data_IF_990996053171
#
_entry.id   IF_990996053171
#
_cell.length_a   1.000
_cell.length_b   1.000
_cell.length_c   1.000
_cell.angle_alpha   90.00
_cell.angle_beta   90.00
_cell.angle_gamma   90.00
#
_symmetry.space_group_name_H-M   'P 1'
#
loop_
_entity.id
_entity.type
_entity.pdbx_description
1 polymer ?
#
# COMPACT_ATOMS: atom_id res chain seq x y z
N UNK A 1 49.17 27.79 -6.90
CA UNK A 1 48.44 27.30 -7.91
C UNK A 1 46.78 27.16 -8.71
N UNK A 2 47.21 27.91 -9.63
CA UNK A 2 45.63 28.56 -10.02
C UNK A 2 44.21 28.04 -10.28
N UNK A 3 43.23 28.08 -9.33
CA UNK A 3 42.29 27.81 -10.04
C UNK A 3 41.77 28.19 -11.43
N UNK A 4 41.19 27.59 -11.89
CA UNK A 4 39.85 27.99 -13.20
C UNK A 4 38.09 27.42 -12.84
N UNK A 5 38.02 29.28 -13.22
CA UNK A 5 36.61 29.22 -13.02
C UNK A 5 35.70 28.24 -14.41
N UNK A 6 34.46 27.82 -13.74
CA UNK A 6 33.31 27.95 -15.56
C UNK A 6 32.10 28.24 -15.50
N UNK A 7 32.37 29.78 -15.63
CA UNK A 7 30.81 30.51 -15.92
C UNK A 7 29.95 29.41 -17.08
N UNK A 8 29.06 29.44 -17.01
CA UNK A 8 28.09 29.04 -18.17
C UNK A 8 26.93 29.42 -17.91
N UNK A 9 26.18 30.70 -18.43
CA UNK A 9 25.17 31.07 -19.54
C UNK A 9 23.86 30.49 -18.96
N UNK A 10 23.30 31.65 -18.54
CA UNK A 10 21.87 31.68 -18.66
C UNK A 10 21.56 32.10 -20.61
N UNK A 11 20.44 31.81 -20.64
CA UNK A 11 19.24 32.08 -21.99
C UNK A 11 17.87 32.30 -21.66
N UNK A 12 17.58 33.16 -22.01
CA UNK A 12 15.88 33.61 -21.87
C UNK A 12 15.22 33.05 -23.21
N UNK A 13 14.20 32.57 -23.13
CA UNK A 13 13.33 31.85 -24.34
C UNK A 13 11.74 33.02 -24.12
N UNK A 14 12.01 34.03 -24.55
CA UNK A 14 10.42 34.48 -25.58
C UNK A 14 9.40 33.99 -25.55
N UNK A 15 8.35 35.12 -24.55
CA UNK A 15 7.22 36.00 -24.78
C UNK A 15 7.01 35.28 -26.59
N UNK A 16 5.56 34.85 -26.74
CA UNK A 16 4.78 35.28 -28.08
C UNK A 16 3.06 34.57 -28.08
N UNK A 17 2.31 36.02 -27.47
CA UNK A 17 1.25 35.74 -28.23
C UNK A 17 0.24 35.25 -29.08
N UNK A 18 -0.93 34.74 -28.77
CA UNK A 18 -2.06 35.24 -29.84
C UNK A 18 -3.33 34.72 -28.75
N UNK A 19 -4.06 36.12 -29.40
CA UNK A 19 -5.49 36.54 -28.91
C UNK A 19 -6.74 35.41 -29.96
N UNK A 20 -7.52 34.79 -29.45
CA UNK A 20 -8.93 35.52 -30.14
C UNK A 20 -10.28 34.46 -29.57
N UNK A 21 -11.14 35.31 -29.33
CA UNK A 21 -12.44 35.14 -29.68
C UNK A 21 -13.31 33.98 -29.55
N UNK A 22 -14.23 34.05 -28.22
CA UNK A 22 -15.83 33.73 -28.48
C UNK A 22 -16.51 34.94 -28.28
N UNK A 23 -17.42 35.64 -28.46
CA UNK A 23 -17.90 35.94 -28.64
C UNK A 23 -19.29 35.15 -28.65
N UNK A 24 -20.83 35.50 -27.69
CA UNK A 24 -22.12 34.95 -27.56
C UNK A 24 -22.46 34.35 -26.30
N UNK A 25 -23.08 35.01 -25.52
CA UNK A 25 -24.77 35.21 -25.82
C UNK A 25 -25.03 35.71 -24.30
N UNK A 26 -25.32 37.07 -24.36
CA UNK A 26 -26.12 37.76 -23.73
C UNK A 26 -28.01 37.65 -23.31
N UNK A 27 -28.48 37.07 -22.56
CA UNK A 27 -29.90 36.94 -22.70
C UNK A 27 -30.86 38.63 -22.53
N UNK A 28 -31.89 38.44 -22.98
CA UNK A 28 -32.57 40.00 -23.18
C UNK A 28 -33.48 40.52 -21.83
N UNK A 29 -32.72 41.92 -22.08
CA UNK A 29 -33.35 42.32 -21.30
C UNK A 29 -34.59 42.73 -20.64
N UNK A 30 -34.55 42.49 -19.36
CA UNK A 30 -36.59 42.50 -18.55
C UNK A 30 -36.89 44.00 -18.78
N UNK A 31 -37.78 44.23 -18.92
CA UNK A 31 -38.80 45.74 -18.60
C UNK A 31 -38.50 45.95 -17.40
N UNK A 32 -38.17 47.60 -17.39
CA UNK A 32 -37.80 48.40 -15.95
C UNK A 32 -38.77 48.49 -15.15
N UNK A 33 -39.10 47.74 -14.04
CA UNK A 33 -39.94 48.43 -12.16
C UNK A 33 -39.26 49.27 -12.23
N UNK A 34 -40.03 50.56 -11.78
CA UNK A 34 -39.32 51.53 -11.08
C UNK A 34 -39.41 51.39 -9.91
N UNK A 35 -38.28 52.06 -9.48
CA UNK A 35 -37.99 51.79 -8.15
C UNK A 35 -38.30 52.76 -7.43
N UNK A 36 -39.53 52.50 -5.88
CA UNK A 36 -39.22 53.94 -5.20
C UNK A 36 -38.54 54.26 -4.47
N UNK A 37 -38.41 55.17 -4.40
CA UNK A 37 -37.46 56.72 -3.81
C UNK A 37 -37.68 56.44 -2.23
N UNK A 38 -36.56 55.95 -2.01
CA UNK A 38 -36.31 55.47 0.06
C UNK A 38 -35.18 56.00 0.03
N UNK A 39 -35.74 57.11 0.70
CA UNK A 39 -35.12 57.93 2.16
C UNK A 39 -33.67 57.66 2.43
N UNK A 40 -33.01 59.06 2.10
CA UNK A 40 -31.77 59.76 2.14
C UNK A 40 -31.97 59.63 3.22
N UNK A 41 -31.55 58.28 4.51
CA UNK A 41 -30.95 58.36 5.81
C UNK A 41 -30.01 58.37 5.71
N UNK A 42 -29.27 59.53 6.32
CA UNK A 42 -27.51 60.00 6.42
C UNK A 42 -26.78 58.92 7.49
N UNK A 43 -26.20 57.91 6.51
CA UNK A 43 -25.48 57.03 6.82
C UNK A 43 -24.09 57.72 7.50
N UNK A 44 -23.59 58.10 9.01
CA UNK A 44 -23.02 58.68 9.33
C UNK A 44 -21.60 57.79 8.93
N UNK A 45 -20.85 58.18 8.23
CA UNK A 45 -19.73 57.68 7.62
C UNK A 45 -18.46 57.12 8.89
N UNK A 46 -19.20 56.10 9.47
CA UNK A 46 -18.30 54.83 10.51
C UNK A 46 -16.94 54.93 9.39
N UNK A 47 -15.92 55.60 9.53
CA UNK A 47 -14.80 55.63 9.73
C UNK A 47 -14.58 54.03 9.83
N UNK A 48 -14.30 53.36 8.77
CA UNK A 48 -14.27 52.10 8.50
C UNK A 48 -12.76 51.46 8.75
N UNK A 49 -12.67 51.54 10.08
CA UNK A 49 -11.26 51.05 10.20
C UNK A 49 -11.08 49.74 8.70
N UNK A 50 -9.47 50.11 8.30
CA UNK A 50 -9.07 49.44 7.10
C UNK A 50 -9.51 47.75 7.44
N UNK A 51 -10.36 46.96 7.42
CA UNK A 51 -10.43 45.36 7.07
C UNK A 51 -8.70 45.07 7.75
N UNK A 52 -8.55 44.16 8.77
CA UNK A 52 -7.69 43.39 9.01
C UNK A 52 -7.24 42.01 7.88
N UNK A 53 -6.29 42.65 7.33
CA UNK A 53 -5.64 41.64 6.13
C UNK A 53 -4.59 41.02 6.61
N UNK A 54 -5.23 39.54 6.20
CA UNK A 54 -4.88 38.40 6.88
C UNK A 54 -2.60 37.70 6.28
N UNK A 55 -2.53 38.94 5.68
CA UNK A 55 -1.20 38.42 4.95
C UNK A 55 -0.36 39.73 5.64
N UNK A 56 -0.87 40.64 6.65
CA UNK A 56 -0.37 41.56 7.02
C UNK A 56 0.22 41.20 8.56
N UNK A 57 -0.20 39.93 8.76
CA UNK A 57 0.34 39.31 9.85
C UNK A 57 1.85 38.31 9.88
N UNK A 58 2.72 38.95 10.28
CA UNK A 58 3.94 38.17 10.74
C UNK A 58 3.99 36.49 10.58
N UNK A 59 4.66 35.98 9.52
CA UNK A 59 5.02 34.78 8.94
C UNK A 59 4.46 33.58 10.11
N UNK A 60 5.34 34.05 11.06
CA UNK A 60 5.45 33.26 12.56
C UNK A 60 4.01 33.14 12.86
N UNK A 61 3.16 33.97 12.84
CA UNK A 61 1.80 33.73 13.43
C UNK A 61 0.42 33.23 12.32
N UNK A 62 0.96 33.48 11.04
CA UNK A 62 0.32 32.26 10.01
C UNK A 62 0.73 31.10 10.28
N UNK A 63 1.72 30.72 10.42
CA UNK A 63 2.27 28.87 10.58
C UNK A 63 1.86 29.12 11.54
N UNK A 64 1.45 29.34 12.59
CA UNK A 64 0.78 29.19 13.92
C UNK A 64 -0.79 28.88 13.92
N UNK A 65 -1.51 30.16 12.86
CA UNK A 65 -2.86 29.66 12.46
C UNK A 65 -2.98 28.43 11.42
N UNK A 66 -1.98 28.39 10.25
CA UNK A 66 -2.13 26.91 9.52
C UNK A 66 -1.51 25.72 10.39
N UNK A 67 -1.09 25.38 11.54
CA UNK A 67 -0.40 24.57 12.04
C UNK A 67 -2.41 24.13 12.79
N UNK A 68 -2.88 25.23 13.94
CA UNK A 68 -4.21 25.02 14.17
C UNK A 68 -5.10 24.39 13.40
N UNK A 69 -5.08 25.61 11.99
CA UNK A 69 -6.43 24.79 11.20
C UNK A 69 -5.80 23.33 10.60
N UNK A 70 -4.84 22.89 10.46
CA UNK A 70 -4.23 21.92 8.86
C UNK A 70 -3.99 20.42 10.22
N UNK A 71 -2.92 20.93 11.38
CA UNK A 71 -2.69 19.75 12.10
C UNK A 71 -4.06 19.03 12.33
N UNK A 72 -3.63 17.64 12.52
CA UNK A 72 -4.81 16.37 13.14
C UNK A 72 -3.93 15.63 14.26
N UNK A 73 -4.62 15.52 15.16
CA UNK A 73 -3.93 14.38 16.15
C UNK A 73 -3.96 12.86 15.73
N UNK A 74 -4.69 12.25 14.47
CA UNK A 74 -5.41 11.60 14.53
C UNK A 74 -4.33 11.16 13.06
N UNK A 75 -3.99 10.07 12.52
CA UNK A 75 -3.61 9.76 11.33
C UNK A 75 -4.32 9.85 10.08
N UNK A 76 -4.36 10.51 8.95
CA UNK A 76 -4.84 10.48 7.53
C UNK A 76 -4.62 9.26 7.49
N UNK A 77 -5.73 8.70 6.92
CA UNK A 77 -5.86 7.23 6.31
C UNK A 77 -6.08 7.63 4.69
N UNK A 78 -5.38 6.75 3.77
CA UNK A 78 -5.39 6.57 2.81
C UNK A 78 -5.25 5.62 2.15
N UNK A 79 -6.08 4.83 0.93
CA UNK A 79 -7.31 5.52 0.36
C UNK A 79 -8.76 5.52 1.94
N UNK A 80 -8.86 6.60 1.17
CA UNK A 80 -10.22 7.13 2.22
C UNK A 80 -12.04 6.68 2.53
N UNK A 81 -11.64 5.05 2.57
CA UNK A 81 -12.86 4.41 2.65
C UNK A 81 -13.74 4.95 3.96
N UNK A 82 -13.17 5.28 5.28
CA UNK A 82 -13.97 5.72 6.37
C UNK A 82 -12.99 6.60 7.53
N UNK A 83 -12.34 7.20 6.84
CA UNK A 83 -11.68 8.14 7.76
C UNK A 83 -12.14 8.92 8.78
N UNK A 84 -11.58 8.57 10.35
CA UNK A 84 -11.98 10.03 11.26
C UNK A 84 -12.31 11.09 10.66
N UNK A 85 -13.49 11.57 11.43
CA UNK A 85 -13.34 13.43 11.53
C UNK A 85 -12.16 14.42 12.01
N UNK A 86 -11.03 14.66 10.78
CA UNK A 86 -10.22 15.30 11.63
C UNK A 86 -10.04 16.75 11.82
N UNK A 87 -10.92 17.26 11.35
CA UNK A 87 -11.86 18.65 12.22
C UNK A 87 -11.03 19.73 11.59
N UNK A 88 -10.20 19.16 10.20
CA UNK A 88 -8.76 20.23 9.56
C UNK A 88 -9.33 21.20 8.19
N UNK A 89 -9.55 22.69 7.93
CA UNK A 89 -9.71 23.20 7.84
C UNK A 89 -8.83 23.36 6.43
N UNK A 90 -9.15 21.94 5.27
CA UNK A 90 -8.65 21.46 3.72
C UNK A 90 -9.02 22.85 2.89
N UNK A 91 -10.08 23.25 2.99
CA UNK A 91 -10.31 24.49 2.11
C UNK A 91 -9.55 25.45 2.24
N UNK A 92 -8.71 26.07 2.91
CA UNK A 92 -7.69 26.98 3.30
C UNK A 92 -6.76 26.64 2.43
N UNK A 93 -6.41 25.45 1.90
CA UNK A 93 -5.25 25.33 0.81
C UNK A 93 -5.74 25.92 -0.19
N UNK A 94 -7.02 26.17 -0.73
CA UNK A 94 -7.66 26.47 -1.87
C UNK A 94 -7.79 28.09 -1.78
N UNK A 95 -7.50 28.76 -1.00
CA UNK A 95 -8.13 30.03 -0.86
C UNK A 95 -7.18 30.92 -1.44
N UNK A 96 -5.72 31.16 -1.70
CA UNK A 96 -4.86 31.57 -2.62
C UNK A 96 -3.61 30.57 -2.93
N UNK A 97 -2.45 31.01 -3.61
CA UNK A 97 -1.73 30.41 -3.86
C UNK A 97 -0.22 30.47 -2.88
N UNK A 98 -0.37 31.83 -2.35
CA UNK A 98 0.58 32.69 -1.23
C UNK A 98 -0.12 31.66 0.30
N UNK A 99 -1.04 31.25 0.36
CA UNK A 99 -2.10 29.99 1.21
C UNK A 99 -0.99 28.85 1.08
N UNK A 100 -1.51 28.09 -0.02
CA UNK A 100 -1.19 27.07 -0.32
C UNK A 100 0.23 26.73 -0.16
N UNK A 101 1.06 27.36 -0.94
CA UNK A 101 2.64 27.39 -0.22
C UNK A 101 3.07 27.60 0.91
N UNK A 102 2.45 28.36 1.48
CA UNK A 102 2.92 28.46 3.33
C UNK A 102 2.44 27.39 3.90
N UNK A 103 0.84 26.78 3.27
CA UNK A 103 0.57 25.69 4.68
C UNK A 103 0.59 24.66 4.06
N UNK A 104 0.68 23.74 3.14
CA UNK A 104 1.17 22.82 2.56
C UNK A 104 2.03 21.95 3.30
N UNK A 105 3.21 22.58 3.31
CA UNK A 105 4.31 22.23 3.63
C UNK A 105 3.98 21.16 5.35
N UNK A 106 3.28 22.46 5.66
CA UNK A 106 2.79 22.19 7.34
C UNK A 106 1.74 21.14 8.01
N UNK A 107 1.00 20.88 6.82
CA UNK A 107 -0.23 19.73 6.35
C UNK A 107 0.88 18.25 6.72
N UNK A 108 1.72 18.39 5.29
CA UNK A 108 2.82 16.99 5.13
C UNK A 108 3.57 17.09 6.61
N UNK A 109 4.31 17.45 6.89
CA UNK A 109 5.14 17.42 7.86
C UNK A 109 4.87 17.20 9.13
N UNK A 110 3.68 18.02 9.65
CA UNK A 110 3.13 17.52 11.22
C UNK A 110 2.02 16.68 11.31
N UNK A 111 1.57 15.86 10.04
CA UNK A 111 0.59 15.27 10.41
C UNK A 111 0.58 13.73 9.88
N UNK A 112 0.25 12.87 10.46
CA UNK A 112 0.20 11.33 10.40
C UNK A 112 -0.40 10.66 9.41
N UNK A 113 0.63 9.65 8.18
CA UNK A 113 -0.62 9.19 7.01
C UNK A 113 -0.25 7.96 6.99
N UNK A 114 -1.30 7.14 7.22
CA UNK A 114 -1.75 5.44 7.55
C UNK A 114 -1.90 5.27 6.07
N UNK A 115 -1.18 4.11 5.94
CA UNK A 115 -1.21 3.48 4.58
C UNK A 115 -1.54 1.79 4.95
N UNK A 116 -2.60 1.27 4.38
CA UNK A 116 -3.28 -0.34 4.29
C UNK A 116 -2.29 -1.54 3.16
N UNK A 117 -2.25 -0.35 1.69
CA UNK A 117 -1.37 -1.37 0.94
C UNK A 117 -0.23 -0.51 0.22
N UNK A 118 1.05 -1.54 -0.23
CA UNK A 118 1.81 -1.07 -0.63
C UNK A 118 1.93 0.43 -2.00
N UNK A 119 0.80 -0.12 -3.02
CA UNK A 119 0.44 0.75 -4.23
C UNK A 119 0.06 2.15 -3.34
N UNK A 120 -0.59 2.10 -2.16
CA UNK A 120 -1.61 2.90 -1.62
C UNK A 120 -0.37 4.23 -1.68
N UNK A 121 0.75 4.13 -1.11
CA UNK A 121 1.76 4.88 -0.63
C UNK A 121 2.56 5.63 -2.26
N UNK A 122 2.71 4.76 -2.84
CA UNK A 122 3.14 4.99 -4.43
C UNK A 122 2.23 6.06 -4.96
N UNK A 123 0.91 5.68 -5.02
CA UNK A 123 -0.42 6.30 -5.64
C UNK A 123 -0.60 7.60 -5.02
N UNK A 124 -0.19 7.61 -3.88
CA UNK A 124 -0.51 8.92 -3.03
C UNK A 124 0.41 10.12 -2.99
N UNK A 125 1.48 9.69 -3.82
CA UNK A 125 2.71 10.37 -3.96
C UNK A 125 2.74 10.37 -5.75
N UNK A 126 2.07 10.33 -6.47
CA UNK A 126 1.61 11.04 -7.87
C UNK A 126 0.63 11.76 -7.59
N UNK A 127 -1.15 11.19 -6.93
CA UNK A 127 -1.82 12.35 -6.77
C UNK A 127 -1.75 13.68 -5.50
N UNK A 128 -1.14 13.14 -4.85
CA UNK A 128 -0.57 14.36 -3.48
C UNK A 128 0.20 15.20 -4.26
N UNK A 129 0.10 16.48 -3.35
CA UNK A 129 0.51 17.42 -4.14
C UNK A 129 2.72 17.30 -4.08
N UNK A 130 3.03 17.92 -4.44
CA UNK A 130 4.96 17.60 -4.29
C UNK A 130 5.38 17.71 -3.14
N UNK A 131 4.60 19.04 -1.98
CA UNK A 131 4.96 19.35 -1.00
C UNK A 131 4.26 17.62 -0.07
N UNK A 132 3.94 16.68 -0.92
CA UNK A 132 3.81 15.38 0.03
C UNK A 132 5.78 14.59 0.26
N UNK A 133 6.38 15.09 -0.50
CA UNK A 133 7.70 14.69 0.03
C UNK A 133 8.84 15.29 1.28
N UNK A 134 7.22 15.93 1.91
CA UNK A 134 7.50 16.25 3.31
C UNK A 134 7.66 15.74 4.59
N UNK A 135 6.71 14.66 4.06
CA UNK A 135 6.15 13.76 5.13
C UNK A 135 7.02 13.07 5.68
N UNK A 136 7.04 13.19 7.18
CA UNK A 136 7.86 12.48 8.33
C UNK A 136 7.75 11.70 8.93
N UNK A 137 6.09 11.11 9.27
CA UNK A 137 5.39 10.16 10.25
C UNK A 137 4.12 9.01 9.51
N UNK A 138 5.07 8.03 8.94
CA UNK A 138 4.05 7.11 8.44
C UNK A 138 3.66 5.98 9.31
N UNK A 139 2.72 5.86 9.18
CA UNK A 139 1.99 4.54 10.22
C UNK A 139 1.79 3.58 8.77
N UNK A 140 1.98 2.18 8.75
CA UNK A 140 1.58 1.35 7.92
C UNK A 140 0.81 0.09 8.61
N UNK A 141 -0.30 -0.52 8.10
CA UNK A 141 -0.91 -1.34 8.12
C UNK A 141 -1.15 -2.47 7.51
N UNK A 142 -0.16 -3.35 8.25
CA UNK A 142 0.18 -4.68 7.36
C UNK A 142 -0.59 -5.47 8.04
N UNK A 143 -1.48 -6.38 6.83
CA UNK A 143 -2.18 -7.92 7.01
C UNK A 143 -1.01 -8.51 6.97
N UNK A 144 -1.55 -10.37 7.59
CA UNK A 144 -0.01 -11.42 7.33
C UNK A 144 -0.44 -11.42 5.85
N UNK A 145 -1.66 -11.87 5.30
CA UNK A 145 -1.83 -12.01 3.76
C UNK A 145 -1.12 -11.22 2.72
N UNK A 146 -0.86 -9.56 3.08
CA UNK A 146 -0.21 -9.02 2.82
C UNK A 146 1.30 -8.44 2.56
N UNK A 147 1.69 -9.19 3.85
CA UNK A 147 2.97 -9.45 3.93
C UNK A 147 4.12 -9.50 3.11
N UNK A 148 4.12 -10.29 1.86
CA UNK A 148 4.86 -10.37 0.62
C UNK A 148 5.11 -9.11 0.06
N UNK A 149 3.84 -8.41 0.07
CA UNK A 149 3.26 -7.33 -0.71
C UNK A 149 4.50 -6.34 -0.37
N UNK A 150 4.26 -5.52 1.22
CA UNK A 150 5.29 -4.82 1.65
C UNK A 150 6.45 -5.32 2.10
N UNK A 151 7.06 -6.78 1.98
CA UNK A 151 8.15 -6.89 2.14
C UNK A 151 9.16 -6.40 1.06
N UNK A 152 8.45 -6.79 -0.43
CA UNK A 152 8.67 -6.20 -1.54
C UNK A 152 8.98 -4.97 -1.83
N UNK A 153 8.01 -4.33 -1.62
CA UNK A 153 8.16 -2.68 -1.31
C UNK A 153 9.15 -2.07 -0.62
N UNK A 154 8.91 -2.46 0.86
CA UNK A 154 10.00 -1.58 2.16
C UNK A 154 11.34 -2.57 1.60
N UNK A 155 11.90 -3.38 0.60
CA UNK A 155 13.22 -4.24 0.58
C UNK A 155 13.41 -3.50 -0.39
N UNK A 156 12.71 -2.26 -1.68
CA UNK A 156 12.89 -2.07 -3.06
C UNK A 156 14.07 -0.96 -2.77
N UNK A 157 14.90 -0.86 -3.71
CA UNK A 157 16.03 0.11 -3.67
C UNK A 157 15.80 0.91 -5.19
N UNK A 158 14.85 0.56 -6.01
CA UNK A 158 14.24 1.51 -6.88
C UNK A 158 13.66 2.68 -6.99
N UNK A 159 14.25 3.42 -7.61
CA UNK A 159 13.98 4.80 -8.09
C UNK A 159 12.16 5.34 -7.92
N UNK A 160 11.72 4.19 -8.76
CA UNK A 160 9.95 4.52 -9.17
C UNK A 160 9.16 3.65 -8.26
N UNK A 161 9.38 2.81 -6.90
CA UNK A 161 9.14 2.31 -5.69
C UNK A 161 10.17 1.56 -5.02
N UNK A 162 9.94 3.07 -4.01
CA UNK A 162 10.55 2.51 -2.78
C UNK A 162 9.97 3.33 -1.75
N UNK A 163 10.16 2.86 -0.46
CA UNK A 163 9.95 3.64 0.77
C UNK A 163 10.78 4.31 0.77
N UNK A 164 12.13 4.59 0.73
CA UNK A 164 13.37 5.70 0.41
C UNK A 164 12.97 7.14 -0.79
N UNK A 165 12.52 6.21 -2.08
CA UNK A 165 11.91 7.33 -2.94
C UNK A 165 10.71 7.90 -2.74
N UNK A 166 9.90 7.28 -2.41
CA UNK A 166 8.37 7.75 -1.89
C UNK A 166 8.44 8.65 -0.79
N UNK A 167 9.32 8.50 0.11
CA UNK A 167 9.73 8.87 1.32
C UNK A 167 10.78 9.49 1.98
N UNK A 168 11.51 10.74 1.26
CA UNK A 168 12.56 10.64 1.68
C UNK A 168 13.44 11.47 3.20
N UNK A 169 12.13 12.43 3.38
CA UNK A 169 11.96 13.13 4.67
C UNK A 169 11.49 11.72 5.48
N UNK A 170 11.56 11.08 5.74
CA UNK A 170 10.90 10.10 6.65
C UNK A 170 11.67 9.79 7.74
N UNK A 171 10.78 10.31 9.42
CA UNK A 171 11.83 10.72 10.26
C UNK A 171 11.31 9.31 11.37
N UNK A 172 9.94 8.91 11.23
CA UNK A 172 9.45 7.88 11.88
C UNK A 172 7.95 6.89 11.63
N UNK A 173 8.64 5.53 11.17
CA UNK A 173 7.67 4.69 10.80
C UNK A 173 7.10 3.76 11.71
N UNK A 174 5.80 4.01 11.80
CA UNK A 174 5.55 2.89 12.64
C UNK A 174 4.43 1.49 11.87
N UNK A 175 4.79 0.47 12.09
CA UNK A 175 4.43 -0.85 11.69
C UNK A 175 3.38 -1.49 12.12
N UNK A 176 1.76 -1.39 12.32
CA UNK A 176 0.85 -2.25 12.65
C UNK A 176 0.46 -3.76 12.01
N UNK A 177 1.37 -4.50 12.43
CA UNK A 177 1.27 -5.93 11.68
C UNK A 177 0.00 -6.90 12.44
N UNK A 178 -0.88 -6.74 11.66
CA UNK A 178 -1.66 -7.98 11.99
C UNK A 178 -1.83 -9.43 11.69
N UNK A 179 -1.03 -10.11 12.67
CA UNK A 179 -1.35 -11.99 12.40
C UNK A 179 -3.03 -12.47 12.93
N UNK A 180 -3.15 -13.84 11.89
CA UNK A 180 -3.94 -14.21 12.58
C UNK A 180 -3.71 -14.72 14.27
N UNK A 181 -4.75 -15.52 14.71
CA UNK A 181 -4.61 -16.44 15.85
C UNK A 181 -3.36 -17.12 15.81
N UNK A 182 -2.66 -17.00 17.24
CA UNK A 182 -1.36 -18.06 17.60
C UNK A 182 -2.19 -19.06 17.83
N UNK A 183 -0.98 -20.00 17.44
CA UNK A 183 -1.70 -21.47 17.29
C UNK A 183 -2.59 -22.43 16.41
N UNK A 184 -3.13 -21.62 15.75
CA UNK A 184 -3.93 -21.85 14.56
C UNK A 184 -3.13 -22.27 13.46
N UNK A 185 -3.03 -23.98 13.64
CA UNK A 185 -2.27 -24.80 13.13
C UNK A 185 -3.22 -24.69 11.59
N UNK A 186 -1.61 -23.69 10.65
CA UNK A 186 -2.41 -24.00 9.36
C UNK A 186 -3.19 -25.25 8.57
N UNK A 187 -2.09 -26.31 8.73
CA UNK A 187 -2.29 -27.43 8.64
C UNK A 187 -4.30 -27.94 9.01
N UNK A 188 -4.51 -27.47 9.78
CA UNK A 188 -5.85 -28.15 9.97
C UNK A 188 -7.18 -26.86 9.21
N UNK A 189 -6.57 -26.26 8.45
CA UNK A 189 -8.24 -25.79 8.03
C UNK A 189 -7.71 -25.31 6.48
N UNK A 190 -6.86 -25.96 5.99
CA UNK A 190 -6.51 -26.18 4.63
C UNK A 190 -6.94 -27.54 3.83
N UNK A 191 -7.79 -28.11 4.79
CA UNK A 191 -8.60 -29.72 4.35
C UNK A 191 -9.87 -29.37 3.38
N UNK A 192 -10.91 -27.95 3.50
CA UNK A 192 -11.89 -27.83 3.30
C UNK A 192 -12.07 -26.86 1.80
N UNK A 193 -10.85 -26.37 1.14
CA UNK A 193 -11.17 -25.36 -0.10
C UNK A 193 -10.18 -25.71 -1.03
N UNK A 194 -9.85 -26.89 -0.89
CA UNK A 194 -9.03 -27.73 -1.90
C UNK A 194 -9.91 -28.68 -2.75
N UNK A 195 -10.92 -28.77 -2.68
CA UNK A 195 -12.15 -29.76 -3.24
C UNK A 195 -12.79 -29.67 -4.24
N UNK A 196 -12.37 -28.37 -4.87
CA UNK A 196 -14.32 -28.11 -6.27
C UNK A 196 -12.86 -28.10 -7.79
N UNK A 197 -11.53 -29.00 -8.04
CA UNK A 197 -11.04 -28.68 -9.35
C UNK A 197 -10.44 -30.33 -9.59
N UNK A 198 -11.55 -31.00 -9.84
CA UNK A 198 -11.34 -32.29 -10.79
C UNK A 198 -12.63 -33.22 -10.91
N UNK A 199 -12.93 -32.56 -11.95
CA UNK A 199 -14.25 -33.26 -12.91
C UNK A 199 -13.71 -33.93 -13.92
N UNK A 200 -12.82 -34.75 -14.24
CA UNK A 200 -12.68 -35.52 -15.65
C UNK A 200 -11.33 -36.48 -15.42
N UNK A 201 -11.67 -37.62 -15.57
CA UNK A 201 -11.02 -38.63 -16.41
C UNK A 201 -10.35 -39.88 -14.65
N UNK A 202 -11.62 -40.95 -14.61
CA UNK A 202 -10.87 -41.77 -13.84
C UNK A 202 -9.68 -42.53 -14.43
N UNK A 203 -9.26 -43.15 -13.44
CA UNK A 203 -8.59 -44.50 -13.75
C UNK A 203 -8.68 -45.17 -11.85
N UNK A 204 -8.99 -46.46 -11.90
CA UNK A 204 -9.20 -47.31 -10.81
C UNK A 204 -7.95 -46.94 -9.69
N UNK A 205 -8.60 -47.57 -8.45
CA UNK A 205 -7.54 -48.75 -8.01
C UNK A 205 -6.05 -47.93 -7.18
N UNK A 206 -6.11 -47.88 -6.11
CA UNK A 206 -5.69 -48.80 -4.34
C UNK A 206 -5.65 -48.20 -3.26
N UNK A 207 -6.02 -48.97 -1.96
CA UNK A 207 -5.85 -48.62 -1.08
C UNK A 207 -4.61 -47.95 -0.47
N UNK A 208 -4.54 -47.41 0.65
CA UNK A 208 -3.46 -47.14 2.00
C UNK A 208 -3.71 -45.72 2.41
N UNK A 209 -4.63 -45.72 3.96
CA UNK A 209 -4.29 -44.98 4.62
C UNK A 209 -3.08 -44.90 5.04
N UNK A 210 -2.27 -43.47 5.37
CA UNK A 210 -1.30 -43.18 6.24
C UNK A 210 -1.08 -42.17 6.59
N UNK A 211 -0.96 -41.55 7.79
CA UNK A 211 -0.79 -40.56 8.55
C UNK A 211 0.55 -39.38 8.26
N UNK A 212 0.17 -38.21 8.37
CA UNK A 212 1.63 -37.74 7.69
C UNK A 212 1.83 -37.14 9.15
N UNK A 213 3.15 -37.82 9.89
CA UNK A 213 3.88 -37.49 10.67
C UNK A 213 5.07 -36.67 9.96
N UNK A 214 5.50 -35.24 10.41
CA UNK A 214 6.77 -34.44 9.97
C UNK A 214 7.51 -34.86 10.33
N UNK A 215 8.92 -35.66 9.29
CA UNK A 215 9.90 -36.00 9.80
C UNK A 215 10.63 -35.14 9.29
N UNK A 216 11.67 -33.95 10.05
CA UNK A 216 12.69 -32.90 9.28
C UNK A 216 13.93 -33.74 9.35
N UNK A 217 13.93 -34.11 7.94
CA UNK A 217 14.73 -34.41 7.13
C UNK A 217 16.06 -33.39 6.92
N UNK A 218 16.99 -33.37 7.34
CA UNK A 218 18.54 -32.83 7.12
C UNK A 218 18.71 -32.61 5.94
N UNK A 219 18.13 -31.94 4.92
CA UNK A 219 18.64 -31.37 3.47
C UNK A 219 19.67 -31.70 3.58
N UNK A 220 20.06 -32.01 2.08
CA UNK A 220 21.60 -32.20 1.62
C UNK A 220 21.86 -30.44 0.47
N UNK A 221 23.11 -29.70 0.68
CA UNK A 221 22.89 -28.53 0.05
C UNK A 221 22.61 -28.15 -1.38
N UNK A 222 22.64 -29.48 -2.35
CA UNK A 222 22.42 -29.68 -3.81
C UNK A 222 20.89 -29.47 -3.46
N UNK A 223 20.03 -30.58 -2.69
CA UNK A 223 18.98 -30.47 -2.85
C UNK A 223 17.99 -29.13 -2.25
N UNK A 224 18.93 -28.24 -1.30
CA UNK A 224 18.40 -27.26 -1.38
C UNK A 224 18.77 -25.98 -2.56
N UNK A 225 19.53 -26.24 -3.13
CA UNK A 225 20.16 -25.13 -4.36
C UNK A 225 19.06 -25.29 -5.10
N UNK A 226 18.63 -27.03 -5.61
CA UNK A 226 17.32 -27.39 -6.60
C UNK A 226 16.15 -26.34 -5.89
N UNK A 227 15.92 -26.67 -4.81
CA UNK A 227 14.82 -26.14 -4.66
C UNK A 227 14.69 -24.64 -5.03
N UNK A 228 15.93 -23.88 -3.72
CA UNK A 228 15.98 -22.16 -4.85
C UNK A 228 15.49 -21.90 -6.43
N UNK A 229 16.31 -22.95 -6.64
CA UNK A 229 16.52 -22.55 -8.48
C UNK A 229 14.85 -22.74 -8.61
N UNK A 230 13.94 -23.72 -8.45
CA UNK A 230 12.59 -23.78 -8.67
C UNK A 230 11.72 -23.32 -8.28
N UNK A 231 11.96 -22.51 -6.74
CA UNK A 231 11.11 -21.58 -6.52
C UNK A 231 11.07 -20.12 -7.30
N UNK A 232 12.49 -19.82 -7.48
CA UNK A 232 12.80 -18.25 -8.33
C UNK A 232 12.21 -18.46 -9.38
N UNK A 233 12.05 -19.92 -10.64
CA UNK A 233 11.59 -19.96 -11.41
C UNK A 233 10.28 -19.93 -11.34
N UNK A 234 9.44 -20.65 -10.61
CA UNK A 234 7.75 -20.75 -10.48
C UNK A 234 7.36 -18.63 -9.79
N UNK A 235 7.83 -18.24 -8.59
CA UNK A 235 7.45 -16.81 -8.34
C UNK A 235 8.15 -15.88 -9.82
N UNK A 236 8.86 -16.22 -10.20
CA UNK A 236 9.52 -15.21 -11.72
C UNK A 236 8.02 -15.67 -12.91
N UNK A 237 7.94 -17.06 -13.11
CA UNK A 237 6.62 -17.43 -14.08
C UNK A 237 5.17 -16.58 -13.19
N UNK A 238 5.16 -16.82 -11.88
CA UNK A 238 3.72 -16.55 -11.63
C UNK A 238 3.68 -14.71 -11.83
N UNK A 239 4.78 -14.36 -11.20
CA UNK A 239 4.60 -12.29 -11.52
C UNK A 239 4.31 -12.10 -12.95
N UNK A 240 5.02 -12.83 -13.42
CA UNK A 240 5.05 -12.01 -14.82
C UNK A 240 3.38 -12.41 -15.48
N UNK A 241 2.73 -13.64 -15.44
CA UNK A 241 1.71 -13.98 -15.34
C UNK A 241 0.79 -13.22 -15.18
N UNK A 242 0.77 -12.75 -13.91
CA UNK A 242 -0.04 -11.78 -13.16
C UNK A 242 0.29 -10.44 -13.76
N UNK A 243 1.26 -9.82 -14.07
CA UNK A 243 1.49 -8.73 -14.68
C UNK A 243 0.74 -8.51 -16.05
N UNK A 244 0.92 -9.75 -16.95
CA UNK A 244 0.23 -9.47 -18.43
C UNK A 244 -0.87 -9.69 -18.16
N UNK A 245 -1.77 -10.58 -17.26
CA UNK A 245 -3.02 -10.18 -16.82
C UNK A 245 -3.40 -8.38 -16.59
N UNK A 246 -2.61 -8.23 -15.68
CA UNK A 246 -3.23 -6.95 -15.55
C UNK A 246 -3.20 -6.02 -16.26
N UNK A 247 -1.65 -5.93 -17.29
CA UNK A 247 -1.60 -5.08 -18.71
C UNK A 247 -3.20 -5.11 -19.33
N UNK A 248 -3.74 -6.42 -19.42
CA UNK A 248 -4.45 -6.91 -20.38
C UNK A 248 -5.80 -6.23 -19.91
N UNK A 249 -6.09 -6.45 -18.80
CA UNK A 249 -7.08 -5.67 -17.97
C UNK A 249 -7.26 -4.43 -18.31
N UNK A 250 -6.31 -3.59 -18.59
CA UNK A 250 -6.18 -2.18 -18.31
C UNK A 250 -6.67 -1.90 -19.85
N UNK A 251 -6.01 -2.54 -20.94
CA UNK A 251 -6.70 -2.95 -22.28
C UNK A 251 -7.45 -2.38 -22.28
N UNK A 252 -8.40 -3.42 -22.05
CA UNK A 252 -9.70 -3.81 -21.96
C UNK A 252 -11.04 -2.93 -21.30
N UNK A 253 -10.44 -2.39 -20.71
CA UNK A 253 -10.81 -0.68 -19.89
C UNK A 253 -10.84 0.63 -20.66
N UNK A 254 -9.26 0.23 -21.52
CA UNK A 254 -9.76 1.70 -22.40
C UNK A 254 -10.29 1.38 -23.73
N UNK A 255 -10.55 0.46 -24.04
CA UNK A 255 -11.44 -0.55 -25.42
C UNK A 255 -12.86 -0.23 -25.00
N UNK A 256 -13.53 -0.30 -23.56
CA UNK A 256 -14.60 -0.57 -23.13
C UNK A 256 -15.08 1.50 -23.06
N UNK A 257 -13.95 2.33 -22.27
CA UNK A 257 -13.84 4.15 -22.45
C UNK A 257 -14.04 4.39 -23.94
N UNK A 258 -13.80 3.89 -25.20
CA UNK A 258 -13.38 4.62 -26.29
C UNK A 258 -14.59 3.91 -27.25
N UNK A 259 -15.25 2.80 -26.90
CA UNK A 259 -16.41 2.44 -27.03
C UNK A 259 -17.84 3.43 -26.81
N UNK A 260 -17.68 3.50 -25.07
CA UNK A 260 -18.62 4.46 -24.88
C UNK A 260 -18.51 5.81 -25.22
N UNK A 261 -17.58 6.56 -25.02
CA UNK A 261 -17.22 7.77 -26.12
C UNK A 261 -18.11 7.46 -27.68
N UNK A 262 -17.51 6.68 -28.35
CA UNK A 262 -17.96 7.01 -29.44
C UNK A 262 -19.80 6.68 -29.52
N UNK A 263 -20.86 6.01 -28.53
CA UNK A 263 -21.69 5.47 -28.49
C UNK A 263 -22.58 6.88 -27.83
N UNK A 264 -21.81 7.24 -27.53
CA UNK A 264 -22.40 8.94 -26.82
C UNK A 264 -22.11 10.12 -27.90
N UNK A 265 -21.30 9.76 -28.86
CA UNK A 265 -21.04 10.75 -29.85
C UNK A 265 -22.25 10.36 -31.17
N UNK A 266 -23.12 8.94 -30.88
CA UNK A 266 -23.57 8.75 -32.31
C UNK A 266 -25.16 9.04 -32.84
N UNK A 267 -25.65 9.62 -31.37
CA UNK A 267 -27.57 9.51 -31.24
C UNK A 267 -27.13 10.96 -31.04
N UNK A 268 -27.59 12.02 -32.15
CA UNK A 268 -29.01 12.82 -32.22
C UNK A 268 -27.65 14.24 -32.71
N UNK A 269 -27.63 14.69 -33.84
CA UNK A 269 -28.04 15.89 -34.47
C UNK A 269 -28.89 15.45 -36.20
N UNK A 270 -29.91 15.38 -36.50
CA UNK A 270 -30.33 15.59 -37.71
C UNK A 270 -30.41 16.94 -38.39
N UNK A 271 -29.15 17.90 -38.95
CA UNK A 271 -28.82 18.86 -39.29
C UNK A 271 -27.47 18.72 -39.60
N UNK A 272 -27.40 18.21 -40.31
CA UNK A 272 -26.06 19.29 -42.00
C UNK A 272 -25.73 17.94 -43.15
N UNK A 273 -26.81 18.19 -43.85
CA UNK A 273 -26.46 17.63 -45.23
C UNK A 273 -25.97 18.97 -46.49
N UNK A 274 -24.43 19.06 -46.29
CA UNK A 274 -24.36 19.40 -47.42
C UNK A 274 -22.46 20.04 -47.36
N UNK A 275 -21.52 19.94 -48.29
CA UNK A 275 -20.20 19.85 -48.10
C UNK A 275 -19.59 18.45 -48.02
N UNK A 276 -19.61 17.90 -48.23
CA UNK A 276 -18.43 16.72 -48.79
C UNK A 276 -17.51 17.38 -49.78
N UNK A 277 -16.30 17.64 -48.90
CA UNK A 277 -15.22 17.74 -49.61
C UNK A 277 -13.97 16.54 -49.00
N UNK A 278 -14.03 15.46 -49.45
CA UNK A 278 -12.87 14.40 -48.74
C UNK A 278 -11.82 14.14 -49.34
N UNK A 279 -10.50 15.07 -48.69
CA UNK A 279 -8.90 14.68 -49.38
C UNK A 279 -9.14 13.30 -48.57
N UNK A 280 -8.42 12.06 -49.05
CA UNK A 280 -8.00 10.93 -48.51
C UNK A 280 -7.04 10.52 -47.61
N UNK A 281 -6.77 10.74 -46.63
CA UNK A 281 -5.59 10.27 -45.89
C UNK A 281 -4.92 8.87 -45.88
N UNK A 282 -3.56 8.72 -46.42
CA UNK A 282 -3.51 7.12 -46.58
C UNK A 282 -3.76 6.49 -45.42
N UNK A 283 -3.54 5.07 -45.34
CA UNK A 283 -3.35 4.12 -44.69
C UNK A 283 -2.59 4.14 -43.83
N UNK A 284 -2.06 4.15 -42.63
CA UNK A 284 -1.34 3.30 -41.67
C UNK A 284 -0.85 2.20 -41.93
N UNK A 285 0.68 2.23 -42.27
CA UNK A 285 1.14 0.76 -43.07
C UNK A 285 1.20 -0.66 -42.06
N UNK A 286 0.96 -1.62 -42.46
CA UNK A 286 0.81 -2.61 -41.26
C UNK A 286 2.25 -3.08 -41.10
N UNK A 287 2.46 -2.82 -39.71
CA UNK A 287 3.64 -3.12 -38.98
C UNK A 287 3.76 -4.79 -39.16
N UNK A 288 4.61 -5.33 -40.19
CA UNK A 288 5.30 -6.35 -40.33
C UNK A 288 5.80 -6.61 -39.04
N UNK A 289 5.22 -8.50 -38.56
CA UNK A 289 5.93 -9.27 -37.56
C UNK A 289 7.54 -9.58 -38.30
N UNK A 290 8.50 -8.96 -37.10
CA UNK A 290 9.53 -9.66 -37.47
C UNK A 290 9.89 -11.00 -37.16
N UNK A 291 10.14 -11.26 -38.06
CA UNK A 291 10.16 -13.24 -38.08
C UNK A 291 11.87 -13.73 -37.43
N UNK A 292 11.91 -13.35 -35.96
CA UNK A 292 13.14 -13.56 -35.38
C UNK A 292 13.83 -15.45 -35.76
N UNK A 293 14.32 -15.30 -36.52
CA UNK A 293 15.12 -16.33 -37.21
C UNK A 293 16.03 -17.35 -35.80
N UNK A 294 14.93 -18.90 -35.93
CA UNK A 294 15.64 -19.50 -35.19
C UNK A 294 17.09 -19.77 -34.85
N UNK A 295 17.99 -19.20 -34.01
CA UNK A 295 18.99 -19.65 -33.71
C UNK A 295 18.96 -21.61 -33.09
N UNK A 296 19.70 -22.20 -33.52
CA UNK A 296 19.82 -23.22 -33.14
C UNK A 296 19.90 -23.60 -31.76
N UNK A 297 19.66 -24.09 -30.93
CA UNK A 297 19.58 -23.95 -29.80
C UNK A 297 20.75 -25.71 -29.68
N UNK A 298 21.39 -25.57 -28.93
CA UNK A 298 22.50 -26.61 -28.77
C UNK A 298 22.00 -27.88 -28.16
N UNK A 299 21.82 -29.58 -28.49
CA UNK A 299 20.97 -30.01 -27.82
C UNK A 299 21.60 -29.98 -26.01
N UNK A 300 20.85 -29.84 -25.22
CA UNK A 300 20.76 -29.99 -23.48
C UNK A 300 21.47 -31.61 -23.36
N UNK A 301 22.30 -31.68 -22.87
CA UNK A 301 23.53 -32.81 -22.19
C UNK A 301 22.40 -33.80 -21.58
N UNK A 302 22.34 -35.17 -21.21
CA UNK A 302 21.63 -35.93 -20.53
C UNK A 302 21.95 -35.48 -19.44
N UNK A 303 21.34 -36.00 -17.96
CA UNK A 303 21.17 -35.60 -17.06
C UNK A 303 21.80 -36.82 -16.60
N UNK A 304 23.20 -36.55 -15.29
CA UNK A 304 23.74 -37.54 -14.75
C UNK A 304 23.01 -38.76 -14.20
N UNK A 305 23.78 -39.84 -14.33
CA UNK A 305 22.87 -40.93 -13.55
C UNK A 305 22.62 -41.05 -12.48
N UNK A 306 21.49 -41.35 -11.75
CA UNK A 306 21.28 -41.33 -10.02
C UNK A 306 22.29 -42.49 -9.60
N UNK A 307 22.64 -41.76 -8.10
CA UNK A 307 23.91 -42.56 -7.17
C UNK A 307 23.28 -43.85 -7.10
N UNK A 308 24.54 -44.81 -7.17
CA UNK A 308 23.98 -45.92 -6.38
C UNK A 308 23.61 -45.82 -5.16
N UNK A 309 21.87 -46.83 -5.09
CA UNK A 309 20.92 -46.78 -3.64
C UNK A 309 21.83 -47.00 -2.56
N UNK A 310 22.34 -46.56 -1.48
CA UNK A 310 22.73 -47.18 -0.72
C UNK A 310 21.83 -48.39 0.45
N UNK A 311 22.39 -48.87 0.60
CA UNK A 311 21.67 -50.21 1.42
C UNK A 311 21.15 -48.98 2.92
N UNK A 312 20.03 -49.22 2.79
CA UNK A 312 19.26 -48.51 3.67
C UNK A 312 19.21 -49.29 5.11
N UNK A 313 20.17 -48.75 5.99
CA UNK A 313 20.14 -49.53 7.81
C UNK A 313 18.59 -49.35 8.09
N UNK A 314 18.05 -50.49 8.42
CA UNK A 314 16.67 -50.60 9.24
C UNK A 314 16.58 -50.48 10.63
N UNK A 315 16.64 -48.49 10.45
CA UNK A 315 16.68 -48.04 11.91
C UNK A 315 14.97 -48.41 12.56
N UNK A 316 14.89 -48.55 13.77
CA UNK A 316 13.79 -49.73 14.32
C UNK A 316 13.27 -48.11 14.48
N UNK A 317 11.84 -48.32 14.50
CA UNK A 317 11.45 -47.55 14.88
C UNK A 317 11.08 -46.75 16.13
N UNK A 318 11.78 -46.09 17.20
CA UNK A 318 11.56 -45.89 18.93
C UNK A 318 10.38 -44.93 19.11
N UNK A 319 9.40 -45.64 18.90
CA UNK A 319 8.11 -45.05 19.45
C UNK A 319 8.31 -43.90 20.67
N UNK A 320 8.98 -43.30 20.66
CA UNK A 320 8.52 -41.75 21.79
C UNK A 320 7.17 -41.33 21.81
N UNK A 321 6.79 -41.64 22.50
CA UNK A 321 5.06 -41.22 22.79
C UNK A 321 5.21 -39.75 23.55
N UNK A 322 5.48 -38.71 22.21
CA UNK A 322 5.54 -37.55 22.94
C UNK A 322 4.29 -36.83 23.69
N UNK A 323 4.89 -37.17 25.13
CA UNK A 323 3.40 -36.70 26.03
C UNK A 323 3.18 -35.22 25.32
N UNK A 324 1.56 -35.09 25.09
CA UNK A 324 0.87 -33.61 24.57
C UNK A 324 1.67 -32.85 25.50
N UNK A 325 2.02 -31.98 24.40
CA UNK A 325 2.58 -30.62 26.09
C UNK A 325 1.55 -29.75 26.02
N UNK A 326 0.90 -29.52 26.80
CA UNK A 326 -0.09 -29.31 27.41
C UNK A 326 -0.98 -27.93 26.97
N UNK A 327 0.08 -26.78 26.25
CA UNK A 327 -0.72 -25.74 25.73
C UNK A 327 0.65 -25.18 24.97
N UNK A 328 0.06 -25.53 23.36
CA UNK A 328 1.17 -25.10 22.58
C UNK A 328 1.29 -23.46 22.03
N UNK A 329 -0.20 -22.60 22.45
CA UNK A 329 -0.09 -21.22 22.62
C UNK A 329 1.00 -20.55 23.17
N UNK A 330 1.71 -21.46 24.54
CA UNK A 330 2.91 -20.41 25.42
C UNK A 330 4.00 -20.89 24.68
N UNK A 331 4.46 -21.99 23.84
CA UNK A 331 5.29 -21.98 23.11
C UNK A 331 4.97 -21.65 21.59
N UNK A 332 4.38 -20.80 20.90
CA UNK A 332 3.89 -19.99 20.17
C UNK A 332 3.94 -18.63 20.63
N UNK A 333 3.72 -18.23 21.76
CA UNK A 333 3.92 -16.80 22.36
C UNK A 333 5.41 -17.08 22.92
N UNK A 334 6.25 -17.48 23.01
CA UNK A 334 8.00 -16.96 23.29
C UNK A 334 8.81 -17.36 21.94
N UNK A 335 7.66 -17.78 20.89
CA UNK A 335 8.47 -17.84 19.36
C UNK A 335 8.13 -17.04 18.32
N UNK A 336 6.62 -15.95 18.71
CA UNK A 336 6.41 -15.38 17.79
C UNK A 336 6.63 -14.42 16.83
N UNK A 337 8.12 -13.70 17.02
CA UNK A 337 9.16 -13.33 16.36
C UNK A 337 9.17 -13.93 15.37
N UNK A 338 9.78 -15.27 15.43
CA UNK A 338 10.15 -16.32 14.36
C UNK A 338 8.79 -16.67 13.58
N UNK A 339 7.90 -16.73 13.96
CA UNK A 339 6.39 -17.44 13.47
C UNK A 339 5.60 -16.12 12.83
N UNK A 340 6.09 -14.76 12.98
CA UNK A 340 5.19 -13.78 12.29
C UNK A 340 6.30 -13.62 11.25
N UNK A 341 7.26 -13.80 10.62
CA UNK A 341 8.38 -13.42 9.59
C UNK A 341 9.01 -12.50 10.03
N UNK A 342 8.77 -11.95 11.24
CA UNK A 342 8.73 -10.34 11.65
C UNK A 342 10.92 -10.32 11.61
N UNK A 343 11.78 -11.44 11.15
CA UNK A 343 12.98 -11.48 10.30
C UNK A 343 13.26 -10.79 9.14
N UNK A 344 12.26 -11.26 8.35
CA UNK A 344 12.58 -10.31 6.93
C UNK A 344 12.14 -9.40 6.84
N UNK A 345 10.57 -9.04 7.53
CA UNK A 345 11.08 -7.51 7.55
C UNK A 345 11.39 -6.43 8.16
N UNK A 346 12.04 -6.70 9.24
CA UNK A 346 13.25 -5.96 10.20
C UNK A 346 14.40 -5.96 9.45
N UNK A 347 14.59 -6.98 8.59
CA UNK A 347 16.28 -6.59 7.70
C UNK A 347 16.15 -6.00 6.88
N UNK A 348 14.56 -6.41 6.31
CA UNK A 348 14.16 -5.16 4.74
C UNK A 348 13.94 -3.73 5.66
N UNK A 349 13.48 -3.80 6.60
CA UNK A 349 13.75 -2.44 7.00
C UNK A 349 14.69 -1.46 7.36
N UNK A 350 15.44 -2.34 7.60
CA UNK A 350 17.12 -1.92 8.22
C UNK A 350 17.73 -1.20 7.12
N UNK A 351 17.79 -2.14 5.47
CA UNK A 351 18.70 -1.89 4.67
C UNK A 351 17.95 -0.48 4.22
N UNK A 352 16.51 -0.58 3.89
CA UNK A 352 16.30 0.28 3.19
C UNK A 352 15.66 1.62 3.34
N UNK A 353 15.26 1.31 4.78
CA UNK A 353 14.52 3.15 5.63
C UNK A 353 15.98 4.07 5.63
N UNK A 354 15.78 5.30 5.71
CA UNK A 354 16.84 6.60 6.26
C UNK A 354 17.52 5.98 7.64
N UNK A 355 18.40 6.15 7.90
CA UNK A 355 19.63 5.40 8.91
C UNK A 355 18.55 6.25 10.03
N UNK A 356 17.77 7.79 10.07
CA UNK A 356 17.52 8.33 10.74
C UNK A 356 16.32 8.45 11.18
N UNK A 357 15.79 7.74 10.77
CA UNK A 357 14.39 7.05 11.03
C UNK A 357 14.28 5.96 12.12
N UNK A 358 13.12 6.53 13.29
CA UNK A 358 12.88 5.87 14.26
C UNK A 358 12.01 4.97 13.96
N UNK A 359 12.03 3.72 13.75
CA UNK A 359 10.84 2.44 13.33
C UNK A 359 10.63 1.83 14.09
N UNK A 360 9.25 1.84 14.69
CA UNK A 360 8.71 0.87 15.70
C UNK A 360 7.53 -0.52 14.64
N UNK A 361 7.46 -1.26 15.53
CA UNK A 361 6.45 -2.69 14.95
C UNK A 361 5.79 -2.94 16.38
N UNK A 362 4.72 -2.74 15.80
CA UNK A 362 3.58 -3.54 16.66
C UNK A 362 3.11 -4.57 16.05
N UNK A 363 3.38 -5.87 16.81
CA UNK A 363 2.60 -6.94 16.00
C UNK A 363 1.41 -7.51 16.61
N UNK A 364 0.06 -6.64 16.24
CA UNK A 364 -0.83 -7.23 17.02
C UNK A 364 -1.20 -9.04 16.58
N UNK A 365 -1.83 -9.46 17.98
CA UNK A 365 -2.12 -10.84 17.58
C UNK A 365 -4.04 -10.79 18.44
N UNK A 366 -4.38 -11.57 17.71
CA UNK A 366 -5.81 -11.87 18.52
C UNK A 366 -5.93 -13.12 19.19
N UNK A 367 -6.60 -13.48 20.40
CA UNK A 367 -6.42 -15.19 21.06
C UNK A 367 -7.90 -14.34 22.30
N UNK A 368 -8.39 -15.33 22.11
CA UNK A 368 -9.83 -15.66 23.23
C UNK A 368 -9.44 -15.04 24.43
N UNK A 369 -9.91 -14.00 25.23
CA UNK A 369 -10.14 -13.78 26.42
C UNK A 369 -9.65 -14.28 27.81
N UNK A 370 -10.06 -15.56 27.56
CA UNK A 370 -9.65 -16.84 28.59
C UNK A 370 -8.20 -16.72 28.39
N UNK A 371 -7.60 -16.85 27.34
CA UNK A 371 -6.18 -17.07 26.52
C UNK A 371 -5.27 -15.95 27.19
N UNK A 372 -5.93 -14.55 27.08
CA UNK A 372 -5.25 -13.68 27.06
C UNK A 372 -5.38 -13.22 28.88
N UNK A 373 -6.12 -13.74 29.91
CA UNK A 373 -5.89 -13.88 31.12
C UNK A 373 -5.07 -14.75 31.57
N UNK A 374 -5.03 -15.94 31.33
CA UNK A 374 -4.07 -16.89 31.20
C UNK A 374 -2.26 -16.89 30.66
N UNK A 375 -2.34 -15.75 29.84
CA UNK A 375 -0.77 -15.26 29.26
C UNK A 375 -0.79 -14.32 30.17
N UNK A 376 -1.29 -13.47 30.86
CA UNK A 376 -0.94 -12.53 31.38
C UNK A 376 -0.36 -13.10 33.23
N UNK A 377 -1.17 -13.99 34.09
CA UNK A 377 -0.58 -15.18 34.54
C UNK A 377 0.36 -15.59 34.74
N UNK A 378 0.71 -16.00 33.70
CA UNK A 378 1.74 -17.00 33.23
C UNK A 378 3.05 -16.24 32.84
N UNK A 379 2.64 -15.13 32.50
CA UNK A 379 4.18 -14.27 32.36
C UNK A 379 3.91 -12.50 32.65
N UNK A 380 3.87 -12.24 33.45
CA UNK A 380 3.31 -10.66 34.51
C UNK A 380 4.51 -9.99 34.36
N UNK A 381 5.79 -10.03 34.70
CA UNK A 381 7.05 -9.61 34.22
C UNK A 381 7.25 -9.12 32.70
N UNK A 382 6.65 -9.71 31.86
CA UNK A 382 6.89 -9.54 30.28
C UNK A 382 5.58 -8.88 29.29
N UNK A 383 4.51 -9.28 30.22
CA UNK A 383 3.36 -8.47 29.95
C UNK A 383 2.75 -7.63 30.52
N UNK A 384 1.94 -6.20 29.91
CA UNK A 384 1.42 -5.18 30.87
C UNK A 384 0.00 -5.10 29.55
N UNK A 385 -0.95 -5.15 30.97
CA UNK A 385 -2.01 -4.78 30.22
C UNK A 385 -2.74 -2.96 30.21
N UNK A 386 -3.16 -2.76 29.30
CA UNK A 386 -3.59 -1.56 28.78
C UNK A 386 -5.24 -1.15 29.77
N UNK A 387 -5.48 -0.40 29.40
CA UNK A 387 -6.78 0.28 30.07
C UNK A 387 -7.91 -0.59 29.22
N UNK A 388 -8.05 -1.11 28.46
CA UNK A 388 -8.80 -1.51 27.51
C UNK A 388 -9.00 -3.71 27.90
N UNK A 389 -7.55 -3.77 28.46
CA UNK A 389 -7.54 -5.30 28.79
C UNK A 389 -6.50 -5.45 27.54
N UNK A 390 -5.61 -5.12 26.65
CA UNK A 390 -5.34 -5.40 25.74
C UNK A 390 -4.15 -5.76 26.12
N UNK A 391 -3.05 -7.21 26.09
CA UNK A 391 -1.59 -7.03 26.92
C UNK A 391 -0.87 -6.67 25.51
N UNK A 392 0.35 -6.12 26.04
CA UNK A 392 1.32 -5.10 25.60
C UNK A 392 3.05 -6.02 26.18
N UNK A 393 3.83 -6.60 25.47
CA UNK A 393 4.96 -6.51 25.56
C UNK A 393 6.17 -5.11 25.84
N UNK A 394 6.89 -5.32 26.67
CA UNK A 394 7.82 -4.27 26.73
C UNK A 394 8.59 -4.28 24.60
N UNK A 395 8.98 -3.38 24.36
CA UNK A 395 9.67 -2.97 22.82
C UNK A 395 11.21 -3.54 23.07
N UNK A 396 11.67 -4.17 22.08
CA UNK A 396 12.79 -4.99 22.44
C UNK A 396 13.57 -4.85 21.07
N UNK A 397 14.71 -5.06 21.01
CA UNK A 397 15.61 -4.61 19.74
C UNK A 397 15.86 -5.84 19.10
N UNK A 398 15.25 -6.10 17.87
CA UNK A 398 15.06 -7.29 16.84
C UNK A 398 15.74 -6.41 15.42
N UNK A 399 17.40 -6.60 14.90
CA UNK A 399 18.22 -6.28 14.09
C UNK A 399 18.07 -4.76 13.81
N UNK A 400 17.94 -4.52 15.58
CA UNK A 400 18.18 -2.81 15.34
C UNK A 400 17.13 -1.79 15.30
N UNK A 401 15.88 -2.78 14.87
CA UNK A 401 14.56 -2.09 15.37
C UNK A 401 13.47 -2.53 16.40
N UNK A 402 13.28 -1.42 17.21
CA UNK A 402 12.25 -1.44 18.42
C UNK A 402 10.88 -2.16 17.49
N UNK A 403 10.65 -3.62 18.10
CA UNK A 403 9.28 -4.22 18.19
C UNK A 403 8.80 -4.99 19.65
N UNK A 404 7.26 -4.73 19.38
CA UNK A 404 6.66 -5.46 20.94
C UNK A 404 5.72 -6.49 20.02
N UNK A 405 5.30 -7.24 20.93
CA UNK A 405 3.38 -8.04 20.92
C UNK A 405 2.50 -7.12 21.79
N UNK A 406 1.43 -7.26 20.63
CA UNK A 406 0.34 -6.79 21.40
C UNK A 406 -1.05 -7.85 21.07
N UNK A 407 -1.04 -8.35 22.34
CA UNK A 407 -2.49 -9.64 22.29
C UNK A 407 -3.48 -8.64 22.54
N UNK A 408 -4.66 -8.68 21.99
CA UNK A 408 -6.07 -8.39 21.68
C UNK A 408 -7.14 -9.39 22.70
N UNK A 409 -7.81 -9.21 23.40
CA UNK A 409 -8.84 -10.29 24.36
C UNK A 409 -9.79 -10.02 22.58
N UNK A 410 -10.25 -10.88 22.25
CA UNK A 410 -11.55 -11.31 21.75
C UNK A 410 -12.31 -11.90 22.34
N UNK A 411 -13.75 -11.37 22.50
CA UNK A 411 -14.97 -12.29 23.59
C UNK A 411 -14.71 -13.29 21.76
N UNK A 412 -15.63 -14.79 22.76
CA UNK A 412 -15.81 -15.66 21.48
C UNK A 412 -17.03 -14.60 20.68
N UNK A 413 -16.94 -15.02 19.62
CA UNK A 413 -18.37 -15.12 19.00
C UNK A 413 -19.37 -15.79 19.26
N UNK A 414 -20.04 -15.74 20.94
CA UNK A 414 -20.87 -16.28 21.44
C UNK A 414 -22.54 -15.85 19.97
N UNK A 415 -23.04 -17.46 20.10
CA UNK A 415 -23.74 -17.71 18.75
C UNK A 415 -24.63 -16.50 19.11
N UNK A 416 -24.66 -15.41 18.03
CA UNK A 416 -25.85 -14.32 18.54
C UNK A 416 -26.69 -15.14 18.08
N UNK A 417 -27.74 -15.31 19.33
CA UNK A 417 -29.31 -16.06 19.15
C UNK A 417 -29.72 -14.78 18.14
N UNK A 418 -29.79 -16.05 16.93
CA UNK A 418 -31.06 -15.78 15.97
C UNK A 418 -32.56 -16.07 17.06
N UNK A 419 -32.42 -15.20 18.07
CA UNK A 419 -34.34 -14.79 18.41
C UNK A 419 -34.80 -13.80 17.88
N UNK A 420 -34.95 -14.20 16.54
CA UNK A 420 -36.12 -13.04 15.66
C UNK A 420 -37.42 -13.77 15.74
#
# INVERSE_FOLDING_TARGET
MASPDTLRSRSPSSSSTSSNTTMNDAPPSTPIRPRPQSQTTSTMARSLEPAFRFFDLPQELRDRIYTYALVSPYPFWWPAASTPKHNVALSLLRASRQTHDEAAPILYTHNKFLFTHPSDCNMFRVIASPYSQHITTVYLRIREKEMGLWTSYLSSTKEERSLKHDLPNLKTLWVFLRSGSLGANPLMMGGALGGLIAAGGGVAAAAGGGGLGGHVQHLNPAQLAAHMHNVQQNLGGQINHQLTAFHQQIHNQIQALHNQVHNALGQGSPFAAALQMQHPLPPPAPLTPHNVANAMVPPVPPPPPPPPAYPQQAMHPTTFTALPHPYPLFASFLRWERELGLDQLCLSLHETCPPTADVKIVAIVKLPKADVTRLLETYPDELSADRNGDLRTRFRRVRGLDVCLEVSGVEPASAVGVNA
#
